data_IF_576715962186
#
_entry.id   IF_576715962186
#
_cell.length_a   1.000
_cell.length_b   1.000
_cell.length_c   1.000
_cell.angle_alpha   90.00
_cell.angle_beta   90.00
_cell.angle_gamma   90.00
#
_symmetry.space_group_name_H-M   'P 1'
#
loop_
_entity.id
_entity.type
_entity.pdbx_description
1 polymer ?
#
# COMPACT_ATOMS: atom_id res chain seq x y z
N UNK A 1 42.07 -84.31 -55.87
CA UNK A 1 42.85 -85.28 -54.85
C UNK A 1 42.24 -84.42 -52.97
N UNK A 2 40.87 -85.91 -53.11
CA UNK A 2 39.96 -85.96 -51.93
C UNK A 2 40.88 -86.46 -50.92
N UNK A 3 41.37 -85.39 -49.46
CA UNK A 3 41.26 -85.90 -48.67
C UNK A 3 41.02 -87.32 -47.87
N UNK A 4 42.18 -88.22 -47.53
CA UNK A 4 42.03 -89.06 -46.91
C UNK A 4 40.73 -89.14 -45.12
N UNK A 5 40.10 -89.83 -45.58
CA UNK A 5 39.51 -89.10 -44.27
C UNK A 5 39.97 -90.78 -42.97
N UNK A 6 40.80 -90.33 -42.45
CA UNK A 6 41.18 -91.29 -41.50
C UNK A 6 39.82 -91.51 -39.85
N UNK A 7 39.48 -92.94 -40.19
CA UNK A 7 38.11 -93.06 -39.08
C UNK A 7 38.90 -92.18 -37.65
N UNK A 8 38.35 -90.59 -37.70
CA UNK A 8 38.09 -90.35 -36.43
C UNK A 8 37.78 -91.54 -35.19
N UNK A 9 38.56 -92.18 -34.04
CA UNK A 9 37.75 -93.12 -33.22
C UNK A 9 37.98 -91.83 -31.99
N UNK A 10 36.54 -92.41 -31.79
CA UNK A 10 36.03 -90.92 -30.96
C UNK A 10 36.15 -92.09 -29.53
N UNK A 11 36.86 -91.33 -27.83
CA UNK A 11 36.36 -92.46 -26.88
C UNK A 11 35.02 -91.70 -26.81
N UNK A 12 34.05 -92.87 -26.07
CA UNK A 12 32.37 -92.45 -25.44
C UNK A 12 32.52 -90.72 -24.69
N UNK A 13 33.77 -90.51 -23.70
CA UNK A 13 32.90 -89.48 -23.60
C UNK A 13 33.77 -88.00 -24.42
N UNK A 14 34.11 -88.12 -25.27
CA UNK A 14 34.74 -87.77 -26.29
C UNK A 14 33.40 -87.44 -27.49
N UNK A 15 32.63 -88.43 -28.06
CA UNK A 15 31.57 -88.21 -28.47
C UNK A 15 30.34 -87.91 -27.76
N UNK A 16 29.83 -87.99 -26.69
CA UNK A 16 28.90 -86.97 -25.98
C UNK A 16 28.85 -85.65 -25.54
N UNK A 17 30.40 -85.54 -25.53
CA UNK A 17 30.73 -83.89 -25.27
C UNK A 17 30.61 -83.26 -26.75
N UNK A 18 30.58 -83.68 -27.87
CA UNK A 18 31.03 -83.08 -28.98
C UNK A 18 29.19 -83.09 -29.34
N UNK A 19 28.83 -84.16 -29.53
CA UNK A 19 27.25 -84.13 -29.64
C UNK A 19 26.12 -83.22 -28.70
N UNK A 20 26.64 -83.11 -27.41
CA UNK A 20 26.37 -81.54 -26.65
C UNK A 20 26.38 -80.29 -27.25
N UNK A 21 27.94 -80.27 -27.19
CA UNK A 21 28.18 -78.91 -28.02
C UNK A 21 27.09 -78.48 -29.76
N UNK A 22 27.05 -79.74 -30.37
CA UNK A 22 26.14 -79.02 -31.79
C UNK A 22 24.98 -79.23 -31.07
N UNK A 23 24.05 -79.68 -30.73
CA UNK A 23 22.56 -80.00 -29.93
C UNK A 23 23.00 -78.05 -29.54
N UNK A 24 23.40 -77.63 -28.39
CA UNK A 24 23.76 -76.44 -27.75
C UNK A 24 23.64 -75.16 -29.14
N UNK A 25 24.62 -75.95 -30.11
CA UNK A 25 24.73 -74.78 -31.04
C UNK A 25 24.05 -74.39 -32.16
N UNK A 26 23.10 -74.99 -32.04
CA UNK A 26 22.40 -75.53 -33.78
C UNK A 26 20.98 -74.98 -32.73
N UNK A 27 20.33 -75.54 -32.03
CA UNK A 27 19.00 -75.39 -31.52
C UNK A 27 18.89 -74.18 -30.49
N UNK A 28 19.66 -74.00 -29.75
CA UNK A 28 19.74 -72.37 -28.83
C UNK A 28 18.64 -72.95 -27.55
N UNK A 29 17.98 -71.85 -27.49
CA UNK A 29 16.35 -71.19 -26.51
C UNK A 29 15.75 -71.81 -27.45
N UNK A 30 14.68 -72.89 -27.06
CA UNK A 30 13.03 -73.37 -27.74
C UNK A 30 12.02 -73.24 -26.74
N UNK A 31 11.59 -73.24 -27.30
CA UNK A 31 9.91 -72.86 -26.38
C UNK A 31 9.19 -74.42 -27.13
N UNK A 32 8.72 -75.29 -26.43
CA UNK A 32 7.84 -76.36 -26.14
C UNK A 32 6.58 -76.47 -25.55
N UNK A 33 5.49 -77.30 -26.07
CA UNK A 33 4.34 -77.06 -25.65
C UNK A 33 4.18 -79.08 -25.33
N UNK A 34 3.67 -79.25 -24.12
CA UNK A 34 3.91 -80.59 -23.71
C UNK A 34 2.81 -80.95 -22.44
N UNK A 35 3.14 -82.52 -22.16
CA UNK A 35 1.94 -82.99 -20.55
C UNK A 35 2.91 -83.16 -20.00
N UNK A 36 2.89 -82.72 -18.87
CA UNK A 36 3.99 -83.21 -17.54
C UNK A 36 3.46 -84.79 -17.10
N UNK A 37 4.08 -85.52 -17.38
CA UNK A 37 4.65 -86.73 -16.97
C UNK A 37 5.80 -87.26 -15.85
N UNK A 38 5.83 -88.15 -15.23
CA UNK A 38 6.86 -88.32 -14.06
C UNK A 38 7.29 -87.59 -13.55
N UNK A 39 6.54 -86.87 -12.71
CA UNK A 39 6.80 -85.59 -11.85
C UNK A 39 7.45 -85.56 -10.28
N UNK A 40 9.01 -85.47 -10.55
CA UNK A 40 9.78 -86.11 -9.40
C UNK A 40 10.34 -84.88 -8.52
N UNK A 41 9.69 -84.41 -7.23
CA UNK A 41 10.79 -83.25 -6.44
C UNK A 41 11.77 -83.70 -5.40
N UNK A 42 13.29 -83.84 -5.53
CA UNK A 42 14.23 -84.89 -4.80
C UNK A 42 14.19 -83.40 -3.64
N UNK A 43 15.05 -83.64 -2.45
CA UNK A 43 15.17 -83.10 -1.41
C UNK A 43 16.32 -82.01 -1.99
N UNK A 44 16.96 -82.41 -3.04
CA UNK A 44 17.97 -81.09 -3.51
C UNK A 44 17.54 -79.56 -4.03
N UNK A 45 15.92 -79.79 -4.47
CA UNK A 45 15.21 -78.81 -4.49
C UNK A 45 14.76 -78.46 -6.07
N UNK A 46 15.23 -79.59 -6.93
CA UNK A 46 15.51 -79.46 -8.94
C UNK A 46 14.42 -80.51 -8.86
N UNK A 47 13.06 -80.04 -9.97
CA UNK A 47 12.43 -80.56 -10.59
C UNK A 47 13.01 -81.41 -11.73
N UNK A 48 12.31 -83.12 -11.87
CA UNK A 48 12.49 -83.77 -12.69
C UNK A 48 11.48 -83.95 -13.22
N UNK A 49 11.24 -84.28 -14.68
CA UNK A 49 9.98 -84.38 -15.27
C UNK A 49 10.08 -85.34 -16.70
N UNK A 50 9.02 -84.85 -17.24
CA UNK A 50 9.38 -85.89 -18.64
C UNK A 50 8.04 -85.09 -19.26
N UNK A 51 8.64 -84.38 -20.06
CA UNK A 51 7.21 -83.49 -21.23
C UNK A 51 6.99 -84.37 -22.81
N UNK A 52 6.07 -85.18 -22.72
CA UNK A 52 5.41 -86.06 -23.72
C UNK A 52 4.40 -84.80 -24.61
N UNK A 53 4.11 -85.47 -25.73
CA UNK A 53 3.46 -85.33 -26.85
C UNK A 53 2.59 -86.73 -27.02
N UNK A 54 1.62 -86.72 -28.75
CA UNK A 54 0.73 -87.96 -28.22
C UNK A 54 1.52 -88.66 -29.24
N UNK A 55 3.16 -88.62 -29.68
CA UNK A 55 4.23 -89.32 -30.73
C UNK A 55 5.97 -89.65 -29.96
N UNK A 56 5.97 -88.28 -28.95
CA UNK A 56 7.28 -88.62 -28.51
C UNK A 56 7.20 -88.16 -26.97
N UNK A 57 8.55 -87.97 -26.25
CA UNK A 57 8.69 -87.57 -25.04
C UNK A 57 10.43 -87.57 -24.97
N UNK A 58 10.29 -86.09 -23.56
CA UNK A 58 11.72 -86.15 -23.59
C UNK A 58 12.01 -85.81 -22.12
N UNK A 59 13.15 -85.80 -21.27
CA UNK A 59 13.14 -85.68 -20.13
C UNK A 59 13.68 -84.21 -19.58
N UNK A 60 12.81 -84.04 -18.85
CA UNK A 60 13.34 -82.86 -18.32
C UNK A 60 13.91 -82.47 -17.10
N UNK A 61 14.93 -81.23 -16.82
CA UNK A 61 15.23 -80.74 -15.03
C UNK A 61 14.72 -79.17 -15.32
N UNK A 62 15.01 -79.06 -13.94
CA UNK A 62 14.61 -77.52 -14.08
C UNK A 62 15.05 -77.22 -12.71
N UNK A 63 16.17 -76.47 -12.82
CA UNK A 63 17.01 -76.22 -11.43
C UNK A 63 16.12 -74.86 -10.55
N UNK A 64 16.83 -75.16 -9.24
CA UNK A 64 15.80 -74.35 -7.88
C UNK A 64 15.88 -73.05 -7.87
N UNK A 65 16.60 -72.22 -8.55
CA UNK A 65 16.68 -71.30 -8.87
C UNK A 65 15.24 -70.46 -10.06
N UNK A 66 15.40 -71.48 -11.07
CA UNK A 66 14.15 -71.56 -12.48
C UNK A 66 12.88 -71.66 -11.28
N UNK A 67 12.81 -73.12 -10.88
CA UNK A 67 11.32 -72.90 -9.97
C UNK A 67 10.91 -72.56 -9.32
N UNK A 68 11.68 -71.16 -8.74
CA UNK A 68 11.37 -69.99 -7.96
C UNK A 68 10.17 -69.72 -8.65
N UNK A 69 10.59 -68.80 -9.59
CA UNK A 69 9.70 -67.95 -10.60
C UNK A 69 8.36 -69.11 -10.83
N UNK A 70 8.47 -70.22 -11.07
CA UNK A 70 6.78 -70.83 -11.58
C UNK A 70 6.02 -70.35 -10.36
N UNK A 71 4.37 -69.87 -10.54
CA UNK A 71 3.97 -69.53 -9.82
C UNK A 71 2.64 -70.52 -9.72
N UNK A 72 2.87 -71.17 -10.09
CA UNK A 72 2.23 -72.93 -9.94
C UNK A 72 2.61 -73.85 -9.92
N UNK A 73 2.10 -74.63 -8.66
CA UNK A 73 2.43 -76.09 -8.73
C UNK A 73 2.29 -77.01 -9.79
N UNK A 74 2.99 -77.97 -10.74
CA UNK A 74 3.33 -78.52 -11.60
C UNK A 74 2.27 -79.86 -11.39
N UNK A 75 1.50 -80.43 -11.82
CA UNK A 75 0.70 -81.85 -11.55
C UNK A 75 1.13 -82.85 -12.92
N UNK A 76 1.33 -84.25 -12.64
CA UNK A 76 1.32 -85.23 -13.61
C UNK A 76 -0.37 -84.56 -14.56
N UNK A 77 -0.12 -85.13 -15.71
CA UNK A 77 -1.39 -84.58 -16.87
C UNK A 77 -1.42 -83.38 -16.69
N UNK A 78 -0.48 -82.64 -16.47
CA UNK A 78 -1.01 -80.88 -16.85
C UNK A 78 0.07 -80.59 -18.22
N UNK A 79 -0.89 -79.78 -18.99
CA UNK A 79 -0.49 -79.17 -20.59
C UNK A 79 0.31 -77.90 -20.09
N UNK A 80 1.71 -77.63 -19.93
CA UNK A 80 2.58 -76.39 -19.64
C UNK A 80 3.18 -76.33 -21.02
N UNK A 81 3.75 -74.95 -21.45
CA UNK A 81 4.61 -74.19 -21.90
C UNK A 81 5.78 -73.93 -21.32
N UNK A 82 6.91 -74.43 -21.87
CA UNK A 82 7.98 -74.67 -21.49
C UNK A 82 9.34 -73.80 -22.25
N UNK A 83 10.22 -73.03 -21.80
CA UNK A 83 10.77 -72.49 -22.22
C UNK A 83 12.37 -73.06 -21.76
N UNK A 84 13.30 -73.96 -22.87
CA UNK A 84 14.27 -74.88 -22.11
C UNK A 84 15.26 -74.54 -23.39
N UNK A 85 16.70 -74.79 -22.45
CA UNK A 85 17.76 -75.22 -23.65
C UNK A 85 17.58 -76.73 -23.54
N UNK A 86 18.07 -77.29 -24.95
CA UNK A 86 18.55 -78.80 -25.48
C UNK A 86 19.93 -78.52 -25.04
N UNK A 87 20.05 -80.16 -24.47
CA UNK A 87 21.40 -80.40 -24.19
C UNK A 87 21.38 -81.76 -23.70
N UNK A 88 22.74 -82.57 -23.70
CA UNK A 88 23.07 -84.12 -23.12
C UNK A 88 23.74 -83.98 -22.11
N UNK A 89 23.01 -85.02 -21.34
CA UNK A 89 23.93 -85.68 -20.42
C UNK A 89 24.66 -86.50 -20.08
N UNK A 90 25.89 -85.67 -20.35
CA UNK A 90 27.18 -86.53 -20.40
C UNK A 90 27.65 -88.04 -19.73
N UNK A 91 27.03 -88.25 -18.79
CA UNK A 91 28.00 -89.32 -17.95
C UNK A 91 26.81 -90.91 -18.39
N UNK A 92 25.82 -90.46 -18.65
CA UNK A 92 24.87 -91.36 -19.58
C UNK A 92 24.42 -91.43 -21.01
N UNK A 93 25.10 -90.16 -21.00
CA UNK A 93 24.34 -89.77 -23.06
C UNK A 93 22.77 -89.64 -23.69
N UNK A 94 22.31 -89.79 -22.21
CA UNK A 94 20.58 -89.32 -22.47
C UNK A 94 20.41 -87.97 -22.87
N UNK A 95 19.70 -87.84 -24.15
CA UNK A 95 18.90 -86.69 -24.26
C UNK A 95 18.14 -85.93 -23.50
N UNK A 96 18.12 -84.25 -22.47
CA UNK A 96 17.64 -83.88 -22.31
C UNK A 96 17.49 -82.04 -22.43
N UNK A 97 16.29 -81.51 -22.21
CA UNK A 97 16.15 -80.23 -21.93
C UNK A 97 16.17 -79.94 -20.73
N UNK A 98 16.38 -78.24 -20.29
CA UNK A 98 17.01 -77.80 -19.25
C UNK A 98 15.95 -76.66 -19.28
N UNK A 99 14.59 -76.87 -18.13
CA UNK A 99 13.84 -75.79 -18.15
C UNK A 99 14.28 -74.81 -17.72
N UNK A 100 14.02 -73.22 -17.99
CA UNK A 100 14.30 -72.13 -17.66
C UNK A 100 12.90 -71.55 -17.13
N UNK A 101 11.86 -71.46 -17.78
CA UNK A 101 10.41 -70.87 -17.05
C UNK A 101 9.74 -71.83 -17.69
N UNK A 102 8.29 -71.64 -16.94
CA UNK A 102 7.25 -72.40 -17.04
C UNK A 102 6.33 -72.20 -16.68
N UNK A 103 5.36 -72.30 -17.80
CA UNK A 103 3.70 -71.54 -18.01
C UNK A 103 2.56 -72.75 -18.24
N UNK A 104 1.70 -72.26 -17.84
CA UNK A 104 0.33 -73.45 -18.56
C UNK A 104 -0.05 -72.86 -19.36
N UNK A 105 -0.13 -74.18 -20.33
CA UNK A 105 -0.40 -73.88 -21.13
C UNK A 105 -1.51 -72.96 -21.94
N UNK A 106 -2.67 -73.12 -21.17
CA UNK A 106 -3.84 -72.21 -21.65
C UNK A 106 -3.70 -70.86 -21.61
N UNK A 107 -2.83 -70.27 -21.04
CA UNK A 107 -2.21 -68.58 -20.94
C UNK A 107 -1.70 -68.32 -22.44
N UNK A 108 -1.00 -69.55 -22.93
CA UNK A 108 -0.04 -68.81 -23.99
C UNK A 108 -0.96 -68.91 -25.46
N UNK A 109 -1.70 -70.21 -25.45
CA UNK A 109 -2.67 -70.28 -26.40
C UNK A 109 -3.89 -68.65 -26.51
N UNK A 110 -3.85 -68.35 -25.37
CA UNK A 110 -5.24 -67.52 -25.22
C UNK A 110 -4.44 -66.35 -25.85
N UNK A 111 -3.12 -65.95 -25.24
CA UNK A 111 -2.89 -64.92 -25.32
C UNK A 111 -2.13 -64.98 -27.34
N UNK A 112 -2.32 -65.68 -27.75
CA UNK A 112 -1.51 -65.86 -29.15
C UNK A 112 -3.08 -65.76 -30.36
N UNK A 113 -4.34 -66.90 -29.63
CA UNK A 113 -5.38 -66.15 -30.19
C UNK A 113 -5.67 -64.70 -29.85
N UNK A 114 -5.45 -63.60 -28.89
CA UNK A 114 -5.82 -62.58 -28.54
C UNK A 114 -5.18 -61.41 -29.44
N UNK A 115 -3.85 -62.09 -29.99
CA UNK A 115 -2.59 -60.91 -30.86
C UNK A 115 -3.22 -61.36 -32.33
N UNK A 116 -4.07 -62.87 -32.91
CA UNK A 116 -4.16 -63.11 -33.70
C UNK A 116 -5.33 -62.21 -34.16
N UNK A 117 -6.46 -62.01 -33.09
CA UNK A 117 -7.38 -61.71 -33.44
C UNK A 117 -7.64 -59.79 -33.29
N UNK A 118 -6.69 -59.38 -32.72
CA UNK A 118 -6.20 -57.72 -32.49
C UNK A 118 -5.59 -57.61 -33.70
N UNK A 119 -5.16 -58.03 -34.36
CA UNK A 119 -4.05 -57.63 -35.75
C UNK A 119 -5.13 -57.92 -36.92
N UNK A 120 -5.77 -59.21 -36.79
CA UNK A 120 -7.08 -59.35 -37.90
C UNK A 120 -8.26 -58.10 -37.68
N UNK A 121 -8.42 -57.50 -36.34
CA UNK A 121 -9.61 -56.26 -36.83
C UNK A 121 -9.25 -55.44 -36.84
N UNK A 122 -7.49 -54.96 -36.34
CA UNK A 122 -6.81 -53.89 -36.92
C UNK A 122 -7.44 -53.25 -38.27
N UNK A 123 -6.64 -54.50 -39.09
CA UNK A 123 -6.74 -54.93 -40.45
C UNK A 123 -8.14 -54.63 -41.10
N UNK A 124 -8.87 -54.60 -40.54
CA UNK A 124 -10.55 -54.68 -40.96
C UNK A 124 -11.08 -53.01 -40.60
N UNK A 125 -10.32 -52.41 -39.82
CA UNK A 125 -10.55 -50.77 -39.33
C UNK A 125 -11.01 -50.56 -38.25
N UNK A 126 -11.58 -51.87 -37.21
CA UNK A 126 -13.01 -51.61 -36.22
C UNK A 126 -12.20 -50.65 -35.19
N UNK A 127 -10.89 -50.68 -35.21
CA UNK A 127 -10.61 -49.70 -34.06
C UNK A 127 -10.09 -48.08 -34.51
N UNK A 128 -10.58 -47.44 -35.16
CA UNK A 128 -10.43 -46.49 -36.39
C UNK A 128 -11.14 -45.25 -35.62
N UNK A 129 -10.62 -44.38 -34.78
CA UNK A 129 -11.08 -43.27 -34.28
C UNK A 129 -12.84 -42.58 -35.37
N UNK A 130 -12.30 -42.63 -36.58
CA UNK A 130 -13.17 -42.09 -37.21
C UNK A 130 -15.10 -43.07 -37.41
N UNK A 131 -15.19 -43.73 -36.75
CA UNK A 131 -15.80 -44.81 -36.46
C UNK A 131 -16.60 -44.92 -35.24
N UNK A 132 -15.71 -44.21 -34.34
CA UNK A 132 -15.89 -44.06 -32.90
C UNK A 132 -17.30 -42.83 -32.35
N UNK A 133 -18.13 -43.14 -31.65
CA UNK A 133 -19.44 -42.15 -31.91
C UNK A 133 -19.14 -40.90 -30.33
N UNK A 134 -19.92 -39.90 -30.52
CA UNK A 134 -19.34 -38.89 -29.55
C UNK A 134 -20.18 -38.98 -28.30
N UNK A 135 -20.25 -39.25 -26.97
CA UNK A 135 -20.88 -39.61 -26.23
C UNK A 135 -21.60 -38.59 -25.68
N UNK A 136 -22.59 -38.94 -25.54
CA UNK A 136 -23.99 -37.59 -25.09
C UNK A 136 -23.36 -36.87 -23.80
N UNK A 137 -23.56 -35.45 -24.10
CA UNK A 137 -23.04 -34.66 -22.50
C UNK A 137 -24.16 -33.87 -22.66
N UNK A 138 -24.95 -33.74 -21.55
CA UNK A 138 -25.33 -34.72 -20.52
C UNK A 138 -25.86 -35.92 -21.04
N UNK A 139 -25.81 -37.09 -20.64
CA UNK A 139 -26.63 -38.06 -20.60
C UNK A 139 -27.84 -38.15 -20.22
N UNK A 140 -29.32 -38.66 -20.46
CA UNK A 140 -30.36 -38.89 -20.23
C UNK A 140 -30.78 -39.90 -19.64
N UNK A 141 -30.01 -41.02 -20.10
CA UNK A 141 -30.23 -42.48 -19.52
C UNK A 141 -29.19 -43.54 -20.17
N UNK A 142 -28.91 -44.00 -18.73
CA UNK A 142 -27.60 -45.03 -19.23
C UNK A 142 -28.04 -46.20 -19.16
N UNK A 143 -27.43 -47.48 -19.71
CA UNK A 143 -28.19 -48.64 -19.97
C UNK A 143 -26.48 -49.49 -19.27
N UNK A 144 -26.58 -50.07 -18.37
CA UNK A 144 -26.12 -51.29 -18.10
C UNK A 144 -25.80 -52.43 -18.41
N UNK A 145 -24.54 -52.62 -19.02
CA UNK A 145 -24.32 -54.61 -19.35
C UNK A 145 -23.24 -55.08 -18.30
N UNK A 146 -23.90 -55.60 -17.47
CA UNK A 146 -23.35 -56.25 -16.32
C UNK A 146 -23.85 -57.30 -15.24
N UNK A 147 -23.00 -58.46 -14.67
CA UNK A 147 -23.84 -59.32 -14.21
C UNK A 147 -24.77 -58.28 -13.07
N UNK A 148 -25.95 -59.18 -13.00
CA UNK A 148 -26.87 -58.51 -11.77
C UNK A 148 -26.22 -58.65 -10.16
N UNK A 149 -25.04 -59.63 -9.79
CA UNK A 149 -24.95 -60.05 -8.90
C UNK A 149 -23.84 -59.15 -8.88
N UNK A 150 -22.73 -58.61 -9.80
CA UNK A 150 -21.43 -57.93 -9.68
C UNK A 150 -21.08 -56.80 -8.54
N UNK A 151 -19.71 -56.44 -7.85
CA UNK A 151 -19.63 -55.70 -7.84
C UNK A 151 -19.96 -54.40 -8.71
N UNK A 152 -19.67 -54.47 -9.84
CA UNK A 152 -19.44 -53.84 -10.83
C UNK A 152 -21.05 -52.65 -11.21
N UNK A 153 -22.14 -53.42 -10.98
CA UNK A 153 -23.15 -53.10 -10.83
C UNK A 153 -23.40 -51.87 -9.76
N UNK A 154 -22.95 -52.54 -8.61
CA UNK A 154 -23.11 -51.32 -7.09
C UNK A 154 -22.43 -50.23 -7.12
N UNK A 155 -20.62 -50.33 -8.17
CA UNK A 155 -19.96 -49.64 -8.39
C UNK A 155 -20.25 -48.34 -8.89
N UNK A 156 -21.18 -48.48 -10.25
CA UNK A 156 -21.87 -47.77 -11.02
C UNK A 156 -22.85 -47.52 -10.41
N UNK A 157 -23.55 -47.68 -9.93
CA UNK A 157 -24.81 -47.26 -9.07
C UNK A 157 -24.24 -46.16 -7.94
N UNK A 158 -23.28 -46.40 -7.11
CA UNK A 158 -23.28 -45.90 -5.87
C UNK A 158 -22.64 -44.61 -6.51
N UNK A 159 -21.79 -44.82 -8.06
CA UNK A 159 -21.23 -43.02 -8.29
C UNK A 159 -22.20 -42.39 -8.72
N UNK A 160 -23.12 -43.48 -9.77
CA UNK A 160 -24.57 -42.54 -10.31
C UNK A 160 -25.40 -41.61 -9.31
N UNK A 161 -25.44 -42.29 -8.35
CA UNK A 161 -26.60 -41.84 -7.11
C UNK A 161 -26.07 -40.50 -6.29
N UNK A 162 -24.80 -40.45 -5.80
CA UNK A 162 -24.13 -39.86 -4.95
C UNK A 162 -23.42 -38.54 -6.37
N UNK A 163 -22.98 -38.67 -7.64
CA UNK A 163 -22.36 -37.63 -8.60
C UNK A 163 -24.07 -36.91 -9.26
N UNK A 164 -24.95 -37.42 -10.04
CA UNK A 164 -26.18 -37.45 -10.62
C UNK A 164 -27.42 -38.28 -10.37
N UNK A 165 -27.81 -37.92 -9.10
CA UNK A 165 -28.61 -38.91 -8.63
C UNK A 165 -30.16 -39.22 -9.62
N UNK A 166 -30.43 -38.01 -10.56
CA UNK A 166 -31.74 -37.92 -11.14
C UNK A 166 -31.54 -38.37 -12.49
N UNK A 167 -30.24 -39.25 -13.17
CA UNK A 167 -29.95 -40.08 -14.01
C UNK A 167 -30.67 -42.21 -14.06
N UNK A 168 -31.79 -41.98 -14.71
CA UNK A 168 -32.29 -42.96 -14.96
C UNK A 168 -31.30 -44.30 -15.49
N UNK A 169 -31.33 -45.09 -14.86
CA UNK A 169 -30.46 -46.41 -14.73
C UNK A 169 -31.26 -47.53 -15.23
N UNK A 170 -30.95 -47.85 -16.84
CA UNK A 170 -31.69 -49.33 -17.22
C UNK A 170 -30.54 -50.46 -16.78
N UNK A 171 -30.65 -51.28 -16.25
CA UNK A 171 -29.70 -52.94 -15.66
C UNK A 171 -30.52 -53.76 -17.02
N UNK A 172 -29.45 -54.25 -17.67
CA UNK A 172 -29.42 -55.10 -18.68
C UNK A 172 -28.28 -56.66 -18.14
N UNK A 173 -28.72 -57.41 -17.64
CA UNK A 173 -28.53 -58.24 -16.27
C UNK A 173 -27.89 -59.10 -17.53
N UNK A 174 -26.50 -59.62 -17.82
CA UNK A 174 -25.64 -60.74 -18.22
C UNK A 174 -24.43 -61.31 -18.16
N UNK A 175 -24.36 -62.30 -18.24
CA UNK A 175 -23.32 -62.89 -17.55
C UNK A 175 -21.74 -62.28 -18.27
N UNK A 176 -21.06 -62.28 -17.78
CA UNK A 176 -19.78 -61.32 -18.25
C UNK A 176 -18.58 -62.34 -17.64
N UNK A 177 -18.92 -63.56 -17.57
CA UNK A 177 -17.73 -64.70 -17.67
C UNK A 177 -18.34 -65.94 -18.15
N UNK A 178 -17.62 -67.05 -17.92
CA UNK A 178 -17.66 -67.93 -18.83
C UNK A 178 -18.28 -68.14 -20.37
N UNK A 179 -18.22 -69.53 -20.55
CA UNK A 179 -18.29 -69.75 -22.44
C UNK A 179 -19.91 -69.29 -22.82
N UNK A 180 -20.72 -68.79 -22.19
CA UNK A 180 -22.03 -68.54 -22.90
C UNK A 180 -22.33 -66.83 -22.76
N UNK A 181 -21.17 -65.81 -21.99
CA UNK A 181 -21.14 -65.13 -22.10
C UNK A 181 -20.95 -63.98 -22.83
N UNK A 182 -19.98 -64.41 -23.67
CA UNK A 182 -19.86 -63.52 -25.07
C UNK A 182 -21.33 -63.69 -26.12
N UNK A 183 -22.12 -64.45 -26.03
CA UNK A 183 -23.95 -64.70 -26.62
C UNK A 183 -24.09 -64.20 -25.74
N UNK A 184 -24.62 -63.70 -24.52
CA UNK A 184 -25.35 -62.61 -23.66
C UNK A 184 -25.27 -61.49 -23.58
N UNK A 185 -24.02 -61.04 -23.71
CA UNK A 185 -23.96 -59.79 -24.17
C UNK A 185 -24.47 -59.25 -25.57
N UNK A 186 -23.70 -59.94 -26.63
CA UNK A 186 -23.95 -59.93 -27.86
C UNK A 186 -25.68 -59.56 -27.91
N UNK A 187 -27.04 -59.75 -26.88
CA UNK A 187 -27.98 -60.03 -27.38
C UNK A 187 -28.70 -59.15 -26.67
N UNK A 188 -27.69 -58.39 -25.54
CA UNK A 188 -28.22 -57.61 -24.36
C UNK A 188 -27.60 -55.73 -25.65
N UNK A 189 -26.84 -55.50 -25.73
CA UNK A 189 -26.59 -54.96 -26.77
C UNK A 189 -27.43 -54.72 -28.19
N UNK A 190 -28.19 -55.94 -28.50
CA UNK A 190 -29.04 -55.99 -29.78
C UNK A 190 -30.33 -55.91 -28.91
N UNK A 191 -30.58 -56.09 -27.35
CA UNK A 191 -31.69 -55.62 -27.17
C UNK A 191 -31.62 -54.39 -26.36
N UNK A 192 -30.89 -53.64 -26.03
CA UNK A 192 -30.76 -52.65 -25.56
C UNK A 192 -30.66 -51.32 -26.95
N UNK A 193 -30.06 -51.68 -27.94
CA UNK A 193 -30.43 -50.94 -29.71
C UNK A 193 -32.09 -51.26 -30.08
N UNK A 194 -32.36 -51.86 -30.03
CA UNK A 194 -34.22 -52.24 -29.96
C UNK A 194 -35.23 -51.15 -29.15
N UNK A 195 -34.65 -51.25 -27.79
CA UNK A 195 -35.65 -50.83 -26.84
C UNK A 195 -35.77 -49.39 -27.36
N UNK A 196 -33.97 -48.87 -27.41
CA UNK A 196 -33.62 -47.33 -27.67
C UNK A 196 -33.87 -46.27 -26.78
N UNK A 197 -34.20 -46.92 -25.47
CA UNK A 197 -34.49 -46.16 -24.00
C UNK A 197 -33.39 -45.61 -23.21
N UNK A 198 -31.84 -45.97 -23.74
CA UNK A 198 -30.59 -45.59 -23.13
C UNK A 198 -29.84 -44.44 -24.10
N UNK A 199 -29.57 -43.54 -24.20
CA UNK A 199 -28.66 -43.11 -24.86
C UNK A 199 -27.28 -43.60 -24.50
N UNK A 200 -26.54 -43.76 -23.93
CA UNK A 200 -25.42 -44.35 -23.57
C UNK A 200 -25.33 -45.91 -23.27
N UNK A 201 -24.42 -46.90 -23.20
CA UNK A 201 -24.32 -48.02 -22.59
C UNK A 201 -23.18 -48.16 -22.06
N UNK A 202 -22.99 -48.81 -21.29
CA UNK A 202 -21.68 -49.47 -20.05
C UNK A 202 -21.48 -50.75 -20.40
N UNK A 203 -20.60 -50.98 -20.63
CA UNK A 203 -20.03 -52.38 -20.93
C UNK A 203 -19.03 -53.18 -20.12
N UNK A 204 -19.49 -53.78 -18.87
CA UNK A 204 -18.46 -53.49 -18.15
C UNK A 204 -18.48 -54.97 -17.18
N UNK A 205 -17.02 -54.93 -16.53
CA UNK A 205 -17.15 -56.24 -15.12
C UNK A 205 -15.87 -55.65 -14.14
N UNK A 206 -16.01 -55.95 -13.33
CA UNK A 206 -15.51 -55.97 -12.12
C UNK A 206 -14.36 -56.68 -12.28
N UNK A 207 -13.27 -56.03 -11.24
CA UNK A 207 -11.71 -57.38 -11.23
C UNK A 207 -11.90 -59.08 -11.47
N UNK A 208 -11.12 -59.06 -11.92
CA UNK A 208 -10.80 -61.05 -12.43
C UNK A 208 -8.91 -61.77 -13.16
N UNK A 209 -9.46 -62.09 -13.02
CA UNK A 209 -8.34 -63.01 -13.72
C UNK A 209 -8.62 -62.98 -15.21
N UNK A 210 -6.96 -62.67 -16.30
CA UNK A 210 -7.62 -62.92 -17.38
C UNK A 210 -8.48 -63.89 -18.16
N UNK A 211 -8.23 -64.98 -17.57
CA UNK A 211 -9.52 -66.60 -18.34
C UNK A 211 -10.89 -65.19 -18.28
N UNK A 212 -11.65 -64.68 -16.74
CA UNK A 212 -12.32 -64.32 -16.84
C UNK A 212 -12.71 -62.94 -17.68
N UNK A 213 -11.66 -62.62 -18.17
CA UNK A 213 -11.85 -61.34 -18.77
C UNK A 213 -11.56 -62.01 -20.48
N UNK A 214 -11.95 -62.68 -20.42
CA UNK A 214 -11.43 -63.74 -22.01
C UNK A 214 -12.80 -62.78 -22.91
N UNK A 215 -13.96 -63.66 -21.78
CA UNK A 215 -15.57 -63.16 -22.94
C UNK A 215 -16.03 -61.75 -23.64
N UNK A 216 -14.97 -61.12 -23.34
CA UNK A 216 -14.18 -59.69 -23.78
C UNK A 216 -13.56 -59.77 -25.22
N UNK A 217 -13.05 -60.54 -25.35
CA UNK A 217 -11.65 -60.77 -26.03
C UNK A 217 -12.57 -61.71 -27.42
N UNK A 218 -13.99 -62.03 -27.24
CA UNK A 218 -14.36 -62.80 -28.49
C UNK A 218 -15.18 -61.83 -29.53
N UNK A 219 -15.07 -62.31 -30.96
CA UNK A 219 -14.81 -61.81 -32.09
C UNK A 219 -16.69 -61.14 -32.15
N UNK A 220 -17.69 -61.73 -31.70
CA UNK A 220 -18.86 -61.38 -32.13
C UNK A 220 -19.10 -60.73 -31.02
N UNK A 221 -18.86 -60.53 -29.68
CA UNK A 221 -18.67 -59.13 -28.71
C UNK A 221 -18.03 -57.85 -29.34
N UNK A 222 -16.79 -57.79 -30.21
CA UNK A 222 -16.33 -56.85 -30.82
C UNK A 222 -17.27 -56.65 -31.86
N UNK A 223 -17.79 -57.27 -32.49
CA UNK A 223 -18.65 -56.91 -33.69
C UNK A 223 -19.79 -56.25 -33.78
N UNK A 224 -20.48 -57.02 -32.37
CA UNK A 224 -21.66 -56.28 -31.61
C UNK A 224 -21.42 -55.05 -31.07
N UNK A 225 -20.40 -54.53 -30.44
CA UNK A 225 -20.33 -53.19 -30.01
C UNK A 225 -19.88 -52.28 -31.26
N UNK A 226 -19.08 -52.26 -32.25
CA UNK A 226 -19.17 -51.95 -33.62
C UNK A 226 -20.40 -51.38 -33.86
N UNK A 227 -21.33 -52.55 -34.07
CA UNK A 227 -22.59 -51.95 -34.82
C UNK A 227 -23.12 -51.52 -34.02
N UNK A 228 -23.22 -51.36 -32.53
CA UNK A 228 -24.44 -50.43 -32.02
C UNK A 228 -24.85 -49.00 -32.84
N UNK A 229 -25.91 -48.73 -32.42
CA UNK A 229 -26.49 -47.75 -32.55
C UNK A 229 -26.28 -46.44 -31.13
N UNK A 230 -26.35 -47.22 -30.12
CA UNK A 230 -26.01 -46.49 -29.02
C UNK A 230 -24.30 -46.67 -28.92
N UNK A 231 -24.20 -45.28 -28.55
CA UNK A 231 -22.48 -44.97 -28.15
C UNK A 231 -22.50 -46.49 -27.26
N UNK A 232 -21.05 -47.21 -27.17
CA UNK A 232 -20.61 -47.84 -25.83
C UNK A 232 -19.10 -47.34 -24.88
N UNK A 233 -19.42 -47.22 -23.63
CA UNK A 233 -18.20 -47.53 -22.81
C UNK A 233 -18.26 -48.19 -22.44
N UNK A 234 -16.61 -49.20 -22.67
CA UNK A 234 -16.05 -49.91 -22.37
C UNK A 234 -15.80 -49.89 -20.84
N UNK A 235 -15.78 -50.75 -20.05
CA UNK A 235 -15.09 -50.79 -18.69
C UNK A 235 -14.90 -51.97 -17.80
N UNK A 236 -14.10 -52.87 -18.71
CA UNK A 236 -13.66 -54.15 -18.54
C UNK A 236 -12.37 -54.55 -17.34
N UNK A 237 -11.53 -53.80 -17.40
CA UNK A 237 -10.59 -53.90 -16.75
C UNK A 237 -9.53 -53.10 -15.97
N UNK A 238 -8.54 -53.08 -15.61
CA UNK A 238 -7.91 -52.06 -14.92
C UNK A 238 -6.78 -51.70 -15.91
N UNK A 239 -6.12 -50.81 -15.81
CA UNK A 239 -4.95 -50.12 -16.59
C UNK A 239 -4.35 -50.70 -17.22
N UNK A 240 -3.20 -51.70 -17.05
CA UNK A 240 -2.91 -53.04 -17.66
C UNK A 240 -3.37 -54.04 -18.65
N UNK A 241 -5.00 -54.20 -18.42
CA UNK A 241 -5.61 -55.68 -19.03
C UNK A 241 -6.28 -54.99 -19.75
N UNK A 242 -5.89 -54.62 -21.33
CA UNK A 242 -7.02 -53.85 -22.40
C UNK A 242 -7.35 -55.31 -23.27
N UNK A 243 -8.55 -55.04 -23.36
CA UNK A 243 -9.21 -56.25 -24.04
C UNK A 243 -9.60 -55.86 -25.17
N UNK A 244 -9.98 -56.49 -26.45
CA UNK A 244 -10.47 -56.32 -27.35
C UNK A 244 -11.91 -55.19 -27.22
N UNK A 245 -12.46 -55.66 -27.13
CA UNK A 245 -14.04 -54.51 -26.32
C UNK A 245 -13.59 -52.97 -26.29
N UNK A 246 -12.29 -53.10 -25.24
CA UNK A 246 -11.85 -51.53 -25.10
C UNK A 246 -11.54 -51.34 -26.10
N UNK A 247 -10.89 -51.38 -27.19
CA UNK A 247 -10.17 -50.90 -28.83
C UNK A 247 -11.52 -50.68 -29.36
N UNK A 248 -12.20 -51.36 -29.21
CA UNK A 248 -13.92 -51.09 -30.53
C UNK A 248 -14.77 -50.14 -29.75
N UNK A 249 -14.48 -50.68 -28.33
CA UNK A 249 -15.74 -49.18 -27.74
C UNK A 249 -15.37 -47.64 -28.26
N UNK A 250 -16.74 -46.99 -28.31
CA UNK A 250 -16.05 -45.74 -28.31
C UNK A 250 -15.36 -44.93 -27.22
N UNK A 251 -15.47 -45.34 -26.36
CA UNK A 251 -14.75 -45.05 -25.19
C UNK A 251 -14.32 -45.78 -24.58
N UNK A 252 -12.98 -45.78 -23.88
CA UNK A 252 -12.64 -46.83 -22.74
C UNK A 252 -12.67 -45.98 -21.48
N UNK A 253 -12.99 -46.74 -19.99
CA UNK A 253 -13.07 -46.36 -18.72
C UNK A 253 -11.92 -47.34 -18.09
N UNK A 254 -10.97 -46.97 -16.83
CA UNK A 254 -9.88 -47.97 -16.77
C UNK A 254 -10.74 -48.95 -15.75
N UNK A 255 -12.07 -48.51 -15.40
CA UNK A 255 -13.30 -49.00 -14.29
C UNK A 255 -14.89 -48.82 -14.35
N UNK A 256 -15.32 -49.55 -13.69
CA UNK A 256 -16.63 -49.24 -13.93
C UNK A 256 -17.18 -48.51 -13.05
N UNK A 257 -16.46 -47.48 -12.14
CA UNK A 257 -16.84 -46.15 -10.80
C UNK A 257 -16.08 -45.28 -12.32
N UNK A 258 -15.43 -45.24 -13.24
CA UNK A 258 -14.61 -44.57 -13.69
C UNK A 258 -15.80 -43.91 -15.22
N UNK A 259 -15.75 -45.04 -15.33
CA UNK A 259 -17.19 -45.02 -16.63
C UNK A 259 -18.43 -44.63 -15.80
N UNK A 260 -18.91 -44.42 -15.17
CA UNK A 260 -19.92 -44.12 -14.14
C UNK A 260 -20.17 -42.03 -14.17
N UNK A 261 -18.48 -42.54 -13.76
CA UNK A 261 -17.72 -40.50 -13.87
C UNK A 261 -18.37 -39.99 -14.80
N UNK A 262 -17.95 -40.54 -16.16
CA UNK A 262 -17.51 -39.83 -17.41
C UNK A 262 -18.98 -40.01 -18.24
N UNK A 263 -19.89 -40.75 -17.95
CA UNK A 263 -21.45 -40.52 -18.31
C UNK A 263 -22.38 -39.63 -17.20
N UNK A 264 -21.76 -39.38 -16.46
CA UNK A 264 -22.82 -38.64 -15.46
C UNK A 264 -22.37 -37.08 -15.51
N UNK A 265 -23.68 -36.48 -15.21
CA UNK A 265 -23.34 -34.80 -15.31
C UNK A 265 -22.52 -34.75 -13.34
N UNK A 266 -21.92 -33.66 -12.89
CA UNK A 266 -21.69 -33.38 -12.30
C UNK A 266 -22.23 -31.97 -11.01
N UNK A 267 -23.26 -32.90 -10.66
CA UNK A 267 -24.29 -31.79 -10.20
C UNK A 267 -23.92 -31.27 -8.88
N UNK A 268 -22.99 -31.33 -8.18
CA UNK A 268 -22.65 -30.79 -7.35
C UNK A 268 -21.44 -29.26 -7.92
N UNK A 269 -20.87 -29.17 -8.97
CA UNK A 269 -20.20 -28.33 -10.28
C UNK A 269 -21.26 -27.59 -10.15
N UNK A 270 -22.80 -27.78 -10.97
CA UNK A 270 -23.26 -27.25 -11.16
C UNK A 270 -24.22 -26.31 -10.66
N UNK A 271 -24.55 -26.69 -9.07
CA UNK A 271 -25.19 -26.29 -7.76
C UNK A 271 -23.93 -25.17 -7.82
N UNK A 272 -22.71 -25.62 -7.67
CA UNK A 272 -21.17 -24.26 -7.40
C UNK A 272 -21.07 -23.10 -8.27
N UNK A 273 -21.25 -23.35 -9.61
CA UNK A 273 -21.66 -22.62 -10.35
C UNK A 273 -22.97 -21.77 -10.16
N UNK A 274 -23.99 -22.38 -9.89
CA UNK A 274 -25.60 -21.56 -10.04
C UNK A 274 -25.49 -20.51 -8.38
N UNK A 275 -24.25 -20.93 -7.50
CA UNK A 275 -24.43 -20.33 -6.22
C UNK A 275 -23.71 -18.86 -6.66
N UNK A 276 -21.78 -19.61 -7.33
CA UNK A 276 -21.23 -18.44 -7.59
C UNK A 276 -22.41 -17.11 -8.67
N UNK A 277 -23.17 -17.61 -9.36
CA UNK A 277 -23.76 -16.69 -10.08
C UNK A 277 -24.66 -16.07 -8.80
N UNK A 278 -25.25 -16.69 -8.01
CA UNK A 278 -26.28 -15.59 -7.13
C UNK A 278 -25.34 -14.75 -6.63
N UNK A 279 -24.79 -15.42 -5.65
CA UNK A 279 -23.46 -14.07 -5.29
C UNK A 279 -22.53 -13.29 -6.20
N UNK A 280 -22.37 -13.22 -7.41
CA UNK A 280 -22.12 -11.99 -7.60
C UNK A 280 -23.11 -11.14 -8.30
N UNK A 281 -24.39 -12.12 -8.17
CA UNK A 281 -25.69 -11.13 -8.72
C UNK A 281 -25.92 -10.22 -7.59
N UNK A 282 -26.38 -10.56 -6.34
CA UNK A 282 -26.41 -9.99 -5.07
C UNK A 282 -25.06 -8.86 -5.11
N UNK A 283 -23.69 -8.78 -5.03
CA UNK A 283 -22.71 -8.06 -4.79
C UNK A 283 -23.11 -7.14 -6.14
N UNK A 284 -23.79 -7.22 -7.57
CA UNK A 284 -23.73 -6.75 -8.06
C UNK A 284 -25.27 -5.61 -8.16
N UNK A 285 -25.91 -5.96 -7.65
CA UNK A 285 -27.20 -5.14 -6.99
C UNK A 285 -27.10 -4.33 -6.22
N UNK A 286 -26.32 -4.56 -5.71
CA UNK A 286 -25.92 -4.25 -3.96
C UNK A 286 -24.74 -2.71 -4.22
N UNK A 287 -23.94 -2.82 -5.33
CA UNK A 287 -23.29 -1.88 -5.96
C UNK A 287 -24.11 -1.55 -6.86
N UNK A 288 -25.13 -1.48 -7.57
CA UNK A 288 -26.27 -0.38 -8.10
C UNK A 288 -26.68 0.12 -7.75
N UNK A 289 -27.60 -0.63 -6.13
CA UNK A 289 -28.08 0.18 -5.42
C UNK A 289 -27.62 1.27 -4.76
N UNK A 290 -26.48 0.95 -4.46
CA UNK A 290 -25.26 2.04 -3.47
C UNK A 290 -25.01 3.45 -4.39
N UNK A 291 -24.55 3.06 -5.53
CA UNK A 291 -24.38 4.45 -7.17
C UNK A 291 -25.44 4.66 -7.06
N UNK A 292 -27.14 3.98 -6.77
CA UNK A 292 -28.29 4.74 -7.37
C UNK A 292 -28.73 5.99 -6.01
N UNK A 293 -28.24 5.31 -4.96
CA UNK A 293 -28.41 5.76 -3.52
C UNK A 293 -27.60 7.08 -3.71
N UNK A 294 -26.40 6.86 -3.87
CA UNK A 294 -25.55 7.97 -3.78
C UNK A 294 -25.74 9.37 -5.28
N UNK A 295 -25.85 8.92 -5.83
CA UNK A 295 -26.50 9.94 -7.21
C UNK A 295 -27.83 10.23 -6.60
N UNK A 296 -28.71 9.74 -6.14
CA UNK A 296 -29.97 10.40 -5.41
C UNK A 296 -29.66 11.84 -4.45
N UNK A 297 -28.63 11.33 -3.34
CA UNK A 297 -28.35 11.65 -2.32
C UNK A 297 -27.70 13.16 -3.00
N UNK A 298 -26.56 12.84 -3.79
CA UNK A 298 -25.96 14.25 -4.46
C UNK A 298 -26.94 15.14 -5.20
N UNK A 299 -28.16 14.78 -6.00
CA UNK A 299 -28.74 15.85 -6.54
C UNK A 299 -29.69 15.68 -5.69
N UNK A 300 -30.26 15.57 -4.50
CA UNK A 300 -31.01 16.36 -3.58
C UNK A 300 -30.13 17.30 -2.57
N UNK A 301 -29.16 17.06 -2.80
CA UNK A 301 -28.24 18.33 -1.72
C UNK A 301 -28.02 19.56 -2.89
N UNK A 302 -27.96 18.90 -4.04
CA UNK A 302 -27.91 20.29 -4.88
C UNK A 302 -29.10 21.31 -4.93
N UNK A 303 -30.29 20.00 -5.51
CA UNK A 303 -31.62 20.86 -5.02
C UNK A 303 -31.94 21.49 -3.63
N UNK A 304 -31.61 21.09 -2.22
CA UNK A 304 -31.72 21.50 -1.17
C UNK A 304 -30.70 23.15 -1.04
N UNK A 305 -29.38 23.27 -1.76
CA UNK A 305 -28.60 24.14 -1.83
C UNK A 305 -29.14 25.14 -3.03
N UNK A 306 -29.91 24.87 -3.63
CA UNK A 306 -30.60 25.75 -4.77
C UNK A 306 -32.29 26.39 -4.03
N UNK A 307 -32.55 26.01 -2.72
CA UNK A 307 -33.40 26.15 -2.28
C UNK A 307 -33.94 27.62 -2.40
N UNK A 308 -34.66 28.19 -2.93
CA UNK A 308 -34.83 30.07 -3.11
C UNK A 308 -34.88 30.65 -1.65
N UNK A 309 -35.59 30.20 -0.62
CA UNK A 309 -35.30 30.32 0.57
C UNK A 309 -33.56 30.49 1.07
N UNK A 310 -33.04 29.99 1.37
CA UNK A 310 -31.53 29.60 1.57
C UNK A 310 -30.36 30.88 0.53
N UNK A 311 -30.96 30.81 -1.03
CA UNK A 311 -30.45 32.05 -1.51
C UNK A 311 -30.78 33.26 -0.94
N UNK A 312 -32.12 33.38 -0.86
CA UNK A 312 -32.88 34.75 -0.51
C UNK A 312 -31.76 34.82 1.13
N UNK A 313 -32.27 34.37 2.07
CA UNK A 313 -31.62 34.44 3.39
C UNK A 313 -29.99 35.09 2.76
N UNK A 314 -29.47 34.38 2.23
CA UNK A 314 -28.03 34.48 2.15
C UNK A 314 -27.95 36.00 1.58
N UNK A 315 -28.31 36.27 0.57
CA UNK A 315 -28.70 37.29 -0.05
C UNK A 315 -28.75 38.92 0.71
N UNK A 316 -30.00 38.41 1.72
CA UNK A 316 -30.52 39.20 3.08
C UNK A 316 -29.23 39.65 3.45
N UNK A 317 -28.68 38.47 4.12
CA UNK A 317 -27.26 38.56 5.18
C UNK A 317 -26.12 39.37 4.62
N UNK A 318 -25.44 38.76 3.31
CA UNK A 318 -25.01 39.70 2.39
C UNK A 318 -25.27 41.48 2.35
N UNK A 319 -26.83 41.84 1.77
CA UNK A 319 -26.98 43.35 1.89
C UNK A 319 -26.89 43.93 3.66
N UNK A 320 -27.34 43.26 4.55
CA UNK A 320 -27.26 43.85 5.98
C UNK A 320 -25.77 44.26 6.23
N UNK A 321 -24.88 43.39 5.78
CA UNK A 321 -23.48 43.69 5.75
C UNK A 321 -22.86 44.47 4.94
N UNK A 322 -23.45 44.70 3.63
CA UNK A 322 -23.10 45.94 2.92
C UNK A 322 -23.02 47.15 3.37
N UNK A 323 -24.58 47.12 3.88
CA UNK A 323 -24.96 48.61 4.53
C UNK A 323 -24.53 48.90 6.12
N UNK A 324 -24.56 47.82 6.64
CA UNK A 324 -23.23 47.74 7.77
C UNK A 324 -22.10 49.08 7.20
N UNK A 325 -21.26 48.00 6.66
CA UNK A 325 -20.28 48.84 5.83
C UNK A 325 -20.18 50.16 5.39
N UNK A 326 -21.09 50.29 4.42
CA UNK A 326 -21.85 51.76 3.97
C UNK A 326 -21.50 52.81 5.02
N UNK A 327 -22.49 52.25 6.17
CA UNK A 327 -22.68 53.13 7.26
C UNK A 327 -21.77 53.55 7.80
N UNK A 328 -20.70 52.58 8.35
CA UNK A 328 -19.19 52.90 9.02
C UNK A 328 -18.41 53.69 8.15
N UNK A 329 -18.44 53.37 7.06
CA UNK A 329 -17.48 54.40 6.26
C UNK A 329 -18.00 55.59 6.16
N UNK A 330 -19.55 55.96 6.10
CA UNK A 330 -20.03 57.28 5.79
C UNK A 330 -19.78 58.05 7.23
N UNK A 331 -20.07 57.52 8.13
CA UNK A 331 -19.97 58.04 9.36
C UNK A 331 -18.46 58.26 9.45
N UNK A 332 -17.58 57.63 9.59
CA UNK A 332 -16.11 57.45 9.24
C UNK A 332 -15.39 59.11 8.53
N UNK A 333 -15.93 59.00 7.09
CA UNK A 333 -16.06 59.99 6.32
C UNK A 333 -16.42 61.60 7.40
N UNK A 334 -17.58 61.71 7.58
CA UNK A 334 -17.97 62.41 8.18
C UNK A 334 -17.25 63.34 9.47
N UNK A 335 -16.99 62.35 10.28
CA UNK A 335 -16.07 62.51 11.44
C UNK A 335 -14.73 63.00 10.60
N UNK A 336 -14.14 62.40 10.19
CA UNK A 336 -12.88 63.22 9.35
C UNK A 336 -13.12 64.44 8.80
N UNK A 337 -14.19 64.69 7.88
CA UNK A 337 -14.43 66.06 7.58
C UNK A 337 -14.66 66.91 8.70
N UNK A 338 -15.65 66.72 9.90
CA UNK A 338 -15.63 67.45 10.56
C UNK A 338 -14.24 67.22 11.61
N UNK A 339 -13.51 66.79 11.77
CA UNK A 339 -11.88 66.59 12.47
C UNK A 339 -11.11 68.18 12.08
N UNK A 340 -11.48 68.24 10.40
CA UNK A 340 -10.36 68.54 9.38
C UNK A 340 -10.97 70.03 9.75
N UNK A 341 -12.37 70.53 9.77
CA UNK A 341 -13.18 71.49 9.93
C UNK A 341 -12.09 72.24 10.94
N UNK A 342 -12.97 71.60 12.07
CA UNK A 342 -12.43 71.99 13.71
C UNK A 342 -10.63 72.26 13.53
N UNK A 343 -10.17 71.52 13.16
CA UNK A 343 -8.36 71.75 13.03
C UNK A 343 -7.76 73.28 12.42
N UNK A 344 -8.84 72.77 11.07
CA UNK A 344 -8.69 74.60 10.42
C UNK A 344 -8.87 75.84 10.81
N UNK A 345 -10.08 75.69 11.54
CA UNK A 345 -10.64 76.65 12.68
C UNK A 345 -9.48 76.97 13.83
N UNK A 346 -9.03 76.21 14.68
CA UNK A 346 -8.24 76.21 15.91
C UNK A 346 -7.26 76.93 14.74
N UNK A 347 -6.58 76.68 13.65
CA UNK A 347 -5.21 77.10 13.45
C UNK A 347 -5.82 78.22 13.10
N UNK A 348 -6.30 78.95 12.29
CA UNK A 348 -7.57 80.28 12.08
C UNK A 348 -7.28 81.22 12.92
N UNK A 349 -7.72 80.62 14.21
CA UNK A 349 -7.79 81.33 15.71
C UNK A 349 -6.70 81.30 16.47
N UNK A 350 -5.83 80.58 16.14
CA UNK A 350 -4.08 80.53 16.80
C UNK A 350 -3.26 81.57 16.29
N UNK A 351 -3.43 81.63 14.84
CA UNK A 351 -2.56 82.80 14.37
C UNK A 351 -3.57 84.26 13.83
N UNK A 352 -4.43 84.37 14.79
CA UNK A 352 -5.29 85.52 14.84
C UNK A 352 -4.12 86.74 15.99
N UNK A 353 -3.70 87.47 14.97
CA UNK A 353 -2.81 88.22 15.26
C UNK A 353 -2.89 89.46 16.01
N UNK A 354 -4.57 89.83 16.01
CA UNK A 354 -5.02 90.76 17.17
C UNK A 354 -4.49 90.77 18.54
N UNK A 355 -4.83 89.22 19.38
CA UNK A 355 -4.27 89.78 21.12
C UNK A 355 -2.18 89.96 20.96
N UNK A 356 -1.96 89.55 20.04
CA UNK A 356 -0.37 89.60 19.51
C UNK A 356 0.43 91.38 19.57
N UNK A 357 -0.58 92.03 18.43
CA UNK A 357 -0.71 93.10 18.29
C UNK A 357 -1.10 93.71 19.69
N UNK A 358 -2.86 93.79 20.28
CA UNK A 358 -3.11 94.60 21.68
C UNK A 358 -1.42 94.46 22.74
N UNK A 359 -1.05 93.38 22.55
CA UNK A 359 0.00 93.13 23.93
C UNK A 359 1.20 93.92 23.59
N UNK A 360 1.20 94.20 22.15
CA UNK A 360 2.96 94.94 21.62
C UNK A 360 2.48 96.10 21.98
N UNK A 361 1.16 96.82 21.44
CA UNK A 361 0.71 97.87 21.87
C UNK A 361 0.53 98.70 23.64
N UNK A 362 0.40 97.53 24.32
CA UNK A 362 -0.03 98.27 25.62
C UNK A 362 2.02 97.72 26.22
N UNK A 363 2.61 97.22 25.83
CA UNK A 363 3.86 97.04 26.18
C UNK A 363 4.63 98.27 25.52
N UNK A 364 4.25 98.67 24.73
CA UNK A 364 4.87 99.84 23.79
C UNK A 364 4.62 101.30 24.43
N UNK A 365 3.33 101.53 24.69
CA UNK A 365 3.12 102.16 26.29
C UNK A 365 3.02 102.28 27.36
N UNK A 366 3.59 101.05 28.03
CA UNK A 366 4.06 100.86 29.32
C UNK A 366 5.90 101.04 28.97
N UNK A 367 6.43 101.23 28.13
CA UNK A 367 7.62 101.40 27.92
C UNK A 367 7.76 102.84 27.57
N UNK A 368 7.11 103.52 26.84
CA UNK A 368 7.24 104.92 26.20
C UNK A 368 6.67 106.18 28.01
N UNK A 369 5.88 105.07 28.77
CA UNK A 369 5.72 105.46 29.77
C UNK A 369 6.92 105.80 30.81
N UNK A 370 7.27 104.70 31.24
CA UNK A 370 8.80 104.62 31.81
C UNK A 370 9.79 105.50 31.48
N UNK A 371 10.01 104.99 30.17
CA UNK A 371 11.27 105.99 29.02
C UNK A 371 10.82 107.43 29.63
N UNK A 372 9.40 108.07 29.99
CA UNK A 372 9.06 109.64 30.23
C UNK A 372 9.62 109.70 31.69
N UNK A 373 9.26 108.83 32.86
CA UNK A 373 9.60 109.08 34.05
C UNK A 373 10.71 108.96 34.43
N UNK A 374 11.82 107.79 33.61
CA UNK A 374 12.96 107.53 33.68
C UNK A 374 13.92 108.87 33.49
N UNK A 375 13.66 109.57 32.48
CA UNK A 375 13.82 110.95 31.51
C UNK A 375 13.80 111.99 32.70
N UNK A 376 12.31 112.24 33.24
CA UNK A 376 12.47 113.34 34.15
C UNK A 376 12.89 113.02 35.33
N UNK A 377 13.08 112.15 36.35
CA UNK A 377 13.70 112.19 37.38
C UNK A 377 15.58 111.93 36.95
N UNK A 378 15.82 111.38 36.10
CA UNK A 378 17.42 112.09 35.56
C UNK A 378 17.47 113.99 35.68
N UNK A 379 16.76 114.05 35.03
CA UNK A 379 17.04 115.76 34.46
C UNK A 379 16.60 116.43 35.83
N UNK A 380 15.82 116.11 36.92
CA UNK A 380 15.63 116.20 38.25
C UNK A 380 16.67 116.03 39.23
N UNK A 381 17.10 115.30 39.15
CA UNK A 381 18.76 114.72 39.71
C UNK A 381 19.35 115.90 39.61
N UNK A 382 19.90 115.83 38.06
CA UNK A 382 21.09 116.50 37.41
C UNK A 382 20.67 117.67 37.88
N UNK A 383 19.62 118.83 37.81
CA UNK A 383 19.16 119.92 38.14
C UNK A 383 19.43 120.31 39.64
N UNK A 384 19.01 119.46 40.23
CA UNK A 384 19.54 119.39 42.02
C UNK A 384 20.50 119.51 41.99
N UNK A 385 21.54 118.61 41.41
CA UNK A 385 22.88 118.38 42.02
C UNK A 385 23.46 119.83 41.45
N UNK A 386 23.14 120.25 40.19
CA UNK A 386 23.69 121.72 39.21
C UNK A 386 23.41 122.94 40.33
N UNK A 387 22.36 123.00 41.20
CA UNK A 387 22.02 124.51 42.31
C UNK A 387 22.64 123.86 43.22
N UNK A 388 22.88 123.03 43.99
CA UNK A 388 24.07 122.61 45.02
C UNK A 388 25.63 123.14 44.53
N UNK A 389 25.87 122.76 43.65
CA UNK A 389 26.79 122.97 43.09
C UNK A 389 27.24 124.58 43.50
N UNK A 390 26.10 125.64 42.42
CA UNK A 390 26.02 126.71 42.49
C UNK A 390 25.66 127.22 43.87
N UNK A 391 25.51 126.63 44.69
CA UNK A 391 25.22 127.56 46.44
C UNK A 391 26.80 127.12 47.12
N UNK A 392 27.38 126.30 46.58
CA UNK A 392 28.66 125.81 47.36
C UNK A 392 30.08 126.74 46.76
N UNK A 393 29.59 127.13 45.44
CA UNK A 393 30.55 128.15 44.72
C UNK A 393 30.54 129.64 45.54
N UNK A 394 29.29 130.15 46.00
CA UNK A 394 28.76 131.37 46.45
C UNK A 394 28.82 131.26 47.70
N UNK A 395 29.35 130.34 48.77
CA UNK A 395 29.53 130.47 50.42
C UNK A 395 30.92 130.78 50.83
N UNK A 396 32.10 130.01 49.73
CA UNK A 396 33.21 130.44 49.59
C UNK A 396 34.01 131.64 49.18
N UNK A 397 32.69 132.56 48.57
CA UNK A 397 33.56 133.91 48.28
C UNK A 397 34.00 135.09 48.95
N UNK A 398 34.97 135.36 48.85
CA UNK A 398 35.18 136.71 49.35
C UNK A 398 34.95 137.73 49.41
N UNK A 399 34.01 138.24 48.62
CA UNK A 399 33.31 139.17 48.24
C UNK A 399 32.19 139.37 49.29
N UNK A 400 31.57 138.06 49.93
CA UNK A 400 30.14 138.04 50.85
C UNK A 400 30.93 138.65 52.02
N UNK A 401 32.22 138.22 52.12
CA UNK A 401 32.69 139.02 53.88
C UNK A 401 32.76 140.63 54.18
N UNK A 402 33.18 141.26 53.10
CA UNK A 402 33.34 142.69 52.85
C UNK A 402 31.39 142.83 52.73
N UNK A 403 30.42 142.93 52.40
CA UNK A 403 29.44 143.25 51.97
C UNK A 403 28.62 143.00 53.84
N UNK A 404 29.04 142.54 54.17
CA UNK A 404 28.48 142.17 56.06
C UNK A 404 28.89 143.47 56.56
N UNK A 405 30.14 144.67 56.57
CA UNK A 405 29.85 146.01 57.07
C UNK A 405 31.45 145.98 58.45
N UNK A 406 31.96 144.62 57.97
CA UNK A 406 33.64 144.88 58.48
C UNK A 406 34.74 145.85 58.15
N UNK A 407 35.42 146.43 58.34
CA UNK A 407 36.16 147.16 57.67
C UNK A 407 37.49 147.07 58.11
N UNK A 408 38.58 146.68 57.31
CA UNK A 408 40.38 146.50 57.54
C UNK A 408 41.21 147.71 57.67
N UNK A 409 41.42 147.77 58.50
CA UNK A 409 42.18 149.00 59.27
C UNK A 409 43.90 148.70 59.20
N UNK A 410 44.41 149.44 58.20
CA UNK A 410 45.80 149.21 58.20
C UNK A 410 47.20 150.62 58.59
N UNK A 411 48.29 150.25 58.93
CA UNK A 411 49.40 151.32 59.25
C UNK A 411 49.74 151.72 58.07
N UNK A 412 50.63 153.18 57.92
CA UNK A 412 51.55 153.91 56.90
C UNK A 412 52.40 152.23 55.83
N UNK A 413 52.75 151.33 56.48
CA UNK A 413 53.53 150.41 55.61
C UNK A 413 52.42 149.20 55.33
N UNK A 414 51.50 149.35 55.44
CA UNK A 414 50.20 149.03 54.62
C UNK A 414 49.39 147.57 55.67
N UNK A 415 50.42 147.58 56.98
CA UNK A 415 49.97 146.23 57.56
C UNK A 415 48.48 146.75 58.32
N UNK A 416 47.70 145.63 58.38
CA UNK A 416 46.51 145.17 58.85
C UNK A 416 46.92 145.17 60.79
N UNK A 417 46.08 146.88 61.10
CA UNK A 417 46.16 146.36 62.53
C UNK A 417 45.15 145.09 63.09
N UNK A 418 45.58 144.26 63.99
CA UNK A 418 44.84 143.38 64.67
C UNK A 418 45.06 143.67 65.93
N UNK A 419 46.17 144.48 66.58
CA UNK A 419 46.04 144.82 68.17
C UNK A 419 46.70 146.37 68.42
N UNK A 420 45.87 146.62 69.62
CA UNK A 420 45.95 148.48 70.02
C UNK A 420 47.72 148.52 70.59
N UNK A 421 48.27 147.59 70.79
CA UNK A 421 49.73 147.65 70.88
C UNK A 421 50.81 148.20 69.71
N UNK A 422 50.58 147.81 68.38
CA UNK A 422 50.76 148.30 67.32
C UNK A 422 51.01 149.70 66.50
N UNK A 423 50.11 150.47 67.66
CA UNK A 423 50.76 152.39 67.44
C UNK A 423 50.72 152.96 68.95
N UNK A 424 50.84 153.90 67.94
CA UNK A 424 51.80 154.86 68.94
C UNK A 424 50.75 156.51 68.69
N UNK A 425 50.62 157.25 69.89
CA UNK A 425 49.82 158.38 69.85
C UNK A 425 50.77 159.33 69.04
N UNK A 426 50.11 159.86 67.91
CA UNK A 426 50.73 160.75 66.25
C UNK A 426 50.65 159.81 65.66
N UNK A 427 50.41 158.66 65.35
CA UNK A 427 51.02 157.68 64.28
C UNK A 427 49.21 158.05 63.34
N UNK A 428 49.60 158.12 62.03
CA UNK A 428 48.60 158.29 60.87
C UNK A 428 48.15 156.47 60.54
N UNK A 429 46.73 156.08 60.45
CA UNK A 429 46.35 154.96 60.05
C UNK A 429 45.09 154.94 58.55
N UNK A 430 45.40 154.37 57.92
CA UNK A 430 44.53 154.34 56.75
C UNK A 430 43.48 153.04 57.12
N UNK A 431 41.99 153.15 57.18
CA UNK A 431 40.87 151.94 57.21
C UNK A 431 40.28 152.12 55.92
N UNK A 432 39.88 150.89 55.20
CA UNK A 432 39.30 150.26 54.27
C UNK A 432 37.78 150.22 54.81
N UNK A 433 36.67 150.68 54.15
CA UNK A 433 35.37 150.85 54.02
C UNK A 433 35.08 149.98 52.35
N UNK A 434 33.69 149.42 52.55
CA UNK A 434 33.23 148.83 51.51
C UNK A 434 33.27 149.85 50.14
N UNK A 435 33.76 150.93 50.27
CA UNK A 435 33.21 152.14 49.25
C UNK A 435 34.40 153.20 49.15
N UNK A 436 35.57 153.00 49.93
CA UNK A 436 36.44 153.83 50.19
C UNK A 436 37.69 153.57 51.76
N UNK A 437 38.54 154.56 51.70
CA UNK A 437 39.47 154.71 52.34
C UNK A 437 39.88 155.94 53.25
N UNK A 438 39.65 156.07 54.71
CA UNK A 438 40.02 157.26 55.84
C UNK A 438 41.24 157.20 56.14
N UNK A 439 42.01 157.88 56.20
CA UNK A 439 42.84 158.29 56.99
C UNK A 439 42.86 159.20 58.24
N UNK A 440 43.59 158.79 59.24
CA UNK A 440 43.08 158.64 61.11
C UNK A 440 44.47 159.23 61.64
N UNK A 441 44.53 160.04 62.56
CA UNK A 441 45.54 160.21 63.46
C UNK A 441 45.41 159.76 64.77
N UNK A 442 46.04 158.79 65.69
CA UNK A 442 45.59 158.19 66.65
C UNK A 442 45.97 159.21 68.06
N UNK A 443 44.86 159.95 68.79
CA UNK A 443 44.82 160.45 69.60
C UNK A 443 45.26 160.23 71.06
N UNK A 444 44.47 158.49 71.88
CA UNK A 444 45.09 158.24 72.06
C UNK A 444 45.03 156.65 72.84
N UNK A 445 45.59 155.87 73.16
CA UNK A 445 45.44 154.36 73.12
C UNK A 445 44.83 153.69 74.59
N UNK A 446 43.87 153.15 74.90
CA UNK A 446 43.70 152.60 75.90
C UNK A 446 43.41 151.12 75.76
N UNK A 447 44.25 150.44 76.43
CA UNK A 447 43.90 148.70 76.06
C UNK A 447 42.91 148.49 77.28
N UNK A 448 42.28 147.36 77.37
CA UNK A 448 41.49 146.92 78.12
C UNK A 448 41.74 145.59 78.26
N UNK A 449 41.37 145.10 79.77
CA UNK A 449 41.57 143.45 80.20
C UNK A 449 40.53 142.79 80.40
N UNK A 450 40.94 141.69 79.53
CA UNK A 450 39.96 140.47 79.25
C UNK A 450 39.06 139.91 80.05
N UNK A 451 37.94 139.97 80.45
CA UNK A 451 37.20 138.70 81.31
C UNK A 451 36.83 137.93 80.97
N UNK A 452 36.56 136.90 82.00
CA UNK A 452 36.66 135.14 81.13
C UNK A 452 34.74 135.23 81.10
N UNK A 453 34.49 134.04 79.79
CA UNK A 453 32.85 134.00 79.21
C UNK A 453 33.02 132.87 79.80
N UNK A 454 31.55 132.08 79.87
CA UNK A 454 31.11 131.02 80.65
C UNK A 454 30.94 130.23 79.33
N UNK A 455 30.85 129.05 79.98
CA UNK A 455 30.49 127.85 79.37
C UNK A 455 28.70 127.70 79.49
N UNK A 456 28.03 127.21 78.49
CA UNK A 456 26.59 126.51 78.34
C UNK A 456 26.30 125.22 78.59
N UNK A 457 25.68 124.65 79.27
CA UNK A 457 25.21 123.35 79.69
C UNK A 457 23.90 123.04 78.87
N UNK A 458 24.19 121.37 78.69
CA UNK A 458 23.06 120.89 78.21
C UNK A 458 21.90 120.47 77.61
N UNK A 459 20.67 120.64 76.92
CA UNK A 459 19.26 120.25 77.06
C UNK A 459 18.93 118.89 77.24
N UNK A 460 17.63 119.07 78.11
CA UNK A 460 17.36 118.04 79.01
C UNK A 460 16.07 117.58 77.49
N UNK A 461 15.67 115.78 78.60
CA UNK A 461 14.95 115.13 77.30
C UNK A 461 13.56 116.06 77.31
N UNK A 462 12.40 115.49 76.22
CA UNK A 462 10.93 115.46 76.14
C UNK A 462 10.71 114.11 76.53
N UNK A 463 9.63 114.22 77.40
CA UNK A 463 8.79 112.93 77.41
C UNK A 463 7.94 111.66 77.06
#
# INVERSE_FOLDING_TARGET
MLPSQSPAIFTVSRLNQTVRLLLEREMGQVWISGEISNFSQPSSGHWYFTLKDDNAQVRCAMFRNSNRRVTFRPQHGQQVLVRANITLYEPRGDYQIIVESMQPAGEGLLQQKYEQLKTQLTAEGLFDQKHKQALPSPAHCVGVITSKTGAALHDILHVLRRRDPGLPVIVYPTAVQGDDAPGQIVRAIALANTRRECDVLIVGRGGGSLEDLWSFNDERVARAIFASQIPIVSAVGHETDVTIADFVADLRAPTPSAAAEIVSRNQQELLRQLQAGQQRLEMAMDYFLASRQRRFTQLFHRLQQQHPQLRLARQQTALERLRQRMRIAVESQLKRADQRQKRNVQRLNHYNPQPRIHRAQSRLQQLEYRLAETMRGRLSERRERFGHAVTHLEAVSPLATLARGYSVTSVSDGTVLKQTKQVKTGDLLTTRLKDGWVESEVRQIAPVKKTRARKPSPPKPAE
#
